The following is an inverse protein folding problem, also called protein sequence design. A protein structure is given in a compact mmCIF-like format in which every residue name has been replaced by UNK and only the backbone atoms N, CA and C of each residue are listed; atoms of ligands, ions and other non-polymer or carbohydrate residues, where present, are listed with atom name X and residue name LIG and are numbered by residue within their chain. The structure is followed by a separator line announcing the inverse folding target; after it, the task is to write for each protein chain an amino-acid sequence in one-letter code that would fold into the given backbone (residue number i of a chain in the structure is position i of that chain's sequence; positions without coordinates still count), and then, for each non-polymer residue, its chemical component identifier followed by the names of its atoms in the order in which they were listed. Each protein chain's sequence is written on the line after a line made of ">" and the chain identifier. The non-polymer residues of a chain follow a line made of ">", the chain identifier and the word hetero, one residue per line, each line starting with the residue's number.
data_IF_776247280056
#
_entry.id   IF_776247280056
#
_cell.length_a   1.000
_cell.length_b   1.000
_cell.length_c   1.000
_cell.angle_alpha   90.00
_cell.angle_beta   90.00
_cell.angle_gamma   90.00
#
_symmetry.space_group_name_H-M   'P 1'
#
loop_
_entity.id
_entity.type
_entity.pdbx_description
1 polymer ?
#
# COMPACT_ATOMS: atom_id res chain seq x y z
N UNK A 1 39.34 2.27 35.93
CA UNK A 1 39.08 1.29 34.08
C UNK A 1 37.63 1.05 33.36
N UNK A 2 36.92 0.46 35.06
CA UNK A 2 35.84 -0.34 34.48
C UNK A 2 34.75 0.77 34.66
N UNK A 3 34.57 1.89 34.99
CA UNK A 3 33.79 3.18 34.69
C UNK A 3 33.82 3.34 33.18
N UNK A 4 35.17 3.62 32.64
CA UNK A 4 35.06 3.85 31.20
C UNK A 4 34.30 2.71 30.34
N UNK A 5 34.93 1.79 30.39
CA UNK A 5 33.48 0.35 30.29
C UNK A 5 32.17 0.06 29.92
N UNK A 6 32.18 0.61 31.20
CA UNK A 6 30.42 0.98 31.46
C UNK A 6 29.85 2.29 30.37
N UNK A 7 30.43 3.19 30.75
CA UNK A 7 30.29 4.14 29.96
C UNK A 7 29.84 4.19 28.12
N UNK A 8 31.12 3.27 27.68
CA UNK A 8 30.94 3.19 26.59
C UNK A 8 29.70 1.93 26.27
N UNK A 9 29.68 1.29 27.32
CA UNK A 9 28.29 0.06 26.91
C UNK A 9 27.24 0.88 26.96
N UNK A 10 27.00 1.58 27.82
CA UNK A 10 25.50 2.77 28.53
C UNK A 10 25.26 3.80 26.44
N UNK A 11 26.40 4.10 26.21
CA UNK A 11 26.27 5.11 25.22
C UNK A 11 25.91 4.22 23.78
N UNK A 12 26.57 2.72 24.24
CA UNK A 12 25.99 1.82 22.77
C UNK A 12 24.40 1.38 22.93
N UNK A 13 23.87 1.29 23.99
CA UNK A 13 22.61 1.15 24.01
C UNK A 13 21.54 2.02 24.01
N UNK A 14 21.90 3.42 24.01
CA UNK A 14 21.37 4.42 24.07
C UNK A 14 21.51 4.93 22.71
N UNK A 15 22.53 4.70 21.73
CA UNK A 15 22.57 4.98 20.38
C UNK A 15 21.29 3.64 19.69
N UNK A 16 21.97 2.69 19.86
CA UNK A 16 21.07 1.49 19.29
C UNK A 16 19.15 1.98 20.17
N UNK A 17 18.73 1.84 21.53
CA UNK A 17 17.73 2.47 21.48
C UNK A 17 17.17 3.23 20.83
N UNK A 18 17.76 4.13 20.20
CA UNK A 18 17.44 5.84 19.69
C UNK A 18 17.41 5.39 18.03
N UNK A 19 18.44 4.61 17.57
CA UNK A 19 17.99 4.27 16.16
C UNK A 19 16.80 3.23 15.80
N UNK A 20 16.61 2.18 17.14
CA UNK A 20 15.17 1.12 16.71
C UNK A 20 14.24 1.97 17.31
N UNK A 21 14.74 2.86 17.79
CA UNK A 21 12.87 4.41 18.17
C UNK A 21 12.34 4.69 16.85
N UNK A 22 13.51 5.43 16.23
CA UNK A 22 13.48 5.69 15.04
C UNK A 22 13.11 5.40 14.08
N UNK A 23 13.71 3.76 13.85
CA UNK A 23 12.77 2.98 13.16
C UNK A 23 11.12 2.63 13.28
N UNK A 24 11.03 4.19 13.71
CA UNK A 24 9.51 3.87 13.33
C UNK A 24 8.58 3.13 12.36
N UNK A 25 8.08 2.26 12.69
CA UNK A 25 6.99 1.78 12.15
C UNK A 25 7.11 1.65 10.59
N UNK A 26 7.62 1.30 9.91
CA UNK A 26 6.53 0.67 8.79
C UNK A 26 5.91 0.14 8.86
N UNK A 27 4.46 0.80 9.00
CA UNK A 27 3.58 0.40 9.08
C UNK A 27 3.16 -0.74 8.07
N UNK A 28 2.88 -1.81 8.47
CA UNK A 28 2.61 -2.90 6.83
C UNK A 28 1.79 -2.26 6.44
N UNK A 29 1.35 -1.47 6.23
CA UNK A 29 0.27 -0.71 5.03
C UNK A 29 -0.37 -1.93 4.62
N UNK A 30 -1.17 -2.80 4.84
CA UNK A 30 -2.32 -3.60 4.72
C UNK A 30 -2.43 -2.67 3.09
N UNK A 31 -1.61 -3.14 1.97
CA UNK A 31 -1.33 -2.93 0.81
C UNK A 31 -2.49 -3.15 -0.19
N UNK A 32 -3.36 -4.36 0.50
CA UNK A 32 -4.94 -5.06 -0.30
C UNK A 32 -5.48 -3.84 0.98
N UNK A 33 -6.19 -3.13 0.82
CA UNK A 33 -7.09 -2.20 1.29
C UNK A 33 -8.14 -2.83 1.46
N UNK A 34 -9.15 -3.16 2.77
CA UNK A 34 -10.64 -3.52 2.62
C UNK A 34 -11.31 -3.00 1.40
N UNK A 35 -11.10 -2.02 1.18
CA UNK A 35 -12.10 -1.53 -0.27
C UNK A 35 -11.50 -2.44 -1.68
N UNK A 36 -10.10 -2.66 -1.69
CA UNK A 36 -9.92 -3.62 -2.41
C UNK A 36 -10.01 -4.92 -2.61
N UNK A 37 -10.41 -5.54 -1.52
CA UNK A 37 -11.43 -6.83 -1.17
C UNK A 37 -12.37 -6.93 -1.66
N UNK A 38 -13.09 -5.96 -1.37
CA UNK A 38 -14.83 -5.74 -1.14
C UNK A 38 -14.77 -5.36 -2.89
N UNK A 39 -14.39 -4.58 -3.68
CA UNK A 39 -14.15 -4.89 -5.23
C UNK A 39 -13.77 -6.00 -5.68
N UNK A 40 -12.67 -6.46 -5.35
CA UNK A 40 -12.23 -8.28 -6.14
C UNK A 40 -13.73 -9.12 -5.69
N UNK A 41 -14.34 -8.94 -4.66
CA UNK A 41 -15.65 -9.89 -4.27
C UNK A 41 -16.69 -9.45 -5.06
N UNK A 42 -16.81 -8.51 -5.78
CA UNK A 42 -17.95 -7.38 -6.65
C UNK A 42 -17.63 -8.31 -8.25
N UNK A 43 -16.03 -7.94 -8.34
CA UNK A 43 -16.12 -8.48 -9.51
C UNK A 43 -16.04 -9.83 -9.69
N UNK A 44 -15.84 -10.72 -8.62
CA UNK A 44 -16.29 -12.32 -8.98
C UNK A 44 -17.40 -12.50 -9.14
N UNK A 45 -18.30 -11.69 -8.27
CA UNK A 45 -19.70 -12.17 -8.58
C UNK A 45 -20.33 -11.96 -9.81
N UNK A 46 -20.01 -10.62 -10.25
CA UNK A 46 -20.12 -10.05 -11.45
C UNK A 46 -19.77 -11.24 -12.20
N UNK A 47 -18.85 -12.08 -12.86
CA UNK A 47 -18.32 -12.71 -13.19
C UNK A 47 -19.05 -13.36 -13.53
N UNK A 48 -19.77 -14.53 -12.11
CA UNK A 48 -20.77 -15.48 -11.71
C UNK A 48 -22.07 -15.29 -12.43
N UNK A 49 -22.17 -13.84 -12.24
CA UNK A 49 -24.10 -13.27 -13.09
C UNK A 49 -23.61 -13.57 -14.64
N UNK A 50 -22.80 -13.12 -14.88
CA UNK A 50 -22.06 -13.20 -16.73
C UNK A 50 -22.04 -14.66 -16.72
N UNK A 51 -21.69 -16.00 -16.10
CA UNK A 51 -21.37 -17.22 -16.57
C UNK A 51 -23.16 -17.40 -16.53
N UNK A 52 -24.00 -17.46 -15.94
CA UNK A 52 -24.91 -17.83 -15.58
C UNK A 52 -26.18 -17.43 -16.61
N UNK A 53 -26.02 -16.06 -17.09
CA UNK A 53 -26.77 -15.29 -18.07
C UNK A 53 -27.11 -16.31 -19.19
N UNK A 54 -28.56 -16.17 -19.26
CA UNK A 54 -29.56 -17.35 -19.84
C UNK A 54 -29.44 -16.80 -21.50
N UNK A 55 -29.34 -15.66 -21.43
CA UNK A 55 -30.16 -15.00 -22.66
C UNK A 55 -28.80 -14.25 -23.36
N UNK A 56 -28.40 -14.29 -24.71
CA UNK A 56 -27.62 -13.26 -25.21
C UNK A 56 -27.34 -11.54 -25.06
N UNK A 57 -28.57 -11.07 -24.46
CA UNK A 57 -28.90 -9.81 -24.37
C UNK A 57 -28.61 -9.23 -23.19
N UNK A 58 -28.81 -10.03 -22.07
CA UNK A 58 -28.05 -10.39 -20.74
C UNK A 58 -26.46 -10.24 -20.54
N UNK A 59 -26.49 -11.39 -20.57
CA UNK A 59 -24.56 -11.58 -21.73
C UNK A 59 -23.98 -10.10 -22.02
N UNK A 60 -24.30 -9.70 -23.05
CA UNK A 60 -23.96 -8.71 -23.39
C UNK A 60 -23.54 -7.20 -22.25
N UNK A 61 -25.01 -7.27 -21.64
CA UNK A 61 -25.23 -5.85 -20.47
C UNK A 61 -24.38 -6.07 -19.45
N UNK A 62 -23.97 -7.60 -19.20
CA UNK A 62 -23.38 -7.77 -17.80
C UNK A 62 -21.86 -7.88 -17.94
N UNK A 63 -21.13 -7.97 -19.18
CA UNK A 63 -20.05 -8.08 -20.20
C UNK A 63 -19.72 -6.52 -19.81
N UNK A 64 -20.51 -5.65 -20.45
CA UNK A 64 -20.10 -4.40 -20.51
C UNK A 64 -20.19 -3.80 -18.81
N UNK A 65 -21.08 -3.59 -17.81
CA UNK A 65 -20.86 -3.67 -16.46
C UNK A 65 -19.46 -3.70 -15.81
N UNK A 66 -18.88 -5.27 -16.52
CA UNK A 66 -17.90 -5.90 -15.75
C UNK A 66 -16.22 -5.21 -16.18
N UNK A 67 -16.61 -4.70 -17.65
CA UNK A 67 -15.50 -3.99 -18.20
C UNK A 67 -15.44 -2.64 -17.67
N UNK A 68 -16.37 -2.08 -17.57
CA UNK A 68 -16.46 -0.78 -16.72
C UNK A 68 -15.67 -0.60 -15.55
N UNK A 69 -16.29 -1.77 -14.61
CA UNK A 69 -15.96 -1.82 -13.19
C UNK A 69 -14.20 -2.08 -13.21
N UNK A 70 -13.72 -3.00 -13.91
CA UNK A 70 -12.46 -3.27 -14.40
C UNK A 70 -11.92 -2.47 -14.71
N UNK A 71 -12.09 -1.23 -15.76
CA UNK A 71 -11.43 -0.33 -16.18
C UNK A 71 -11.12 1.08 -15.03
N UNK A 72 -11.90 0.33 -14.08
CA UNK A 72 -12.30 1.95 -12.84
C UNK A 72 -11.29 1.41 -11.62
N UNK A 73 -11.24 0.14 -11.72
CA UNK A 73 -10.61 -0.72 -10.59
C UNK A 73 -8.75 -0.52 -10.78
N UNK A 74 -8.51 -0.60 -12.37
CA UNK A 74 -7.18 -0.64 -12.70
C UNK A 74 -6.46 1.20 -12.71
N UNK A 75 -7.53 1.92 -12.79
CA UNK A 75 -7.50 3.51 -12.57
C UNK A 75 -7.20 3.67 -11.14
N UNK A 76 -7.93 3.13 -10.14
CA UNK A 76 -7.58 3.66 -8.75
C UNK A 76 -6.24 3.44 -8.39
N UNK A 77 -5.78 1.79 -8.64
CA UNK A 77 -4.84 1.62 -8.21
C UNK A 77 -3.44 1.92 -8.84
N UNK A 78 -3.71 2.71 -10.42
CA UNK A 78 -2.46 3.34 -11.29
C UNK A 78 -1.89 5.10 -10.01
N UNK A 79 -3.76 5.43 -9.86
CA UNK A 79 -3.48 6.58 -9.34
C UNK A 79 -2.84 6.48 -7.61
N UNK A 80 -3.14 5.68 -7.13
CA UNK A 80 -2.68 5.38 -5.68
C UNK A 80 -1.32 4.76 -5.92
N UNK A 81 -0.82 4.31 -6.82
CA UNK A 81 1.06 3.96 -7.39
C UNK A 81 1.74 5.27 -7.66
N UNK A 82 0.89 6.41 -7.95
CA UNK A 82 1.48 7.60 -8.82
C UNK A 82 1.45 8.35 -7.44
N UNK A 83 0.43 8.82 -6.79
CA UNK A 83 0.48 9.38 -5.38
C UNK A 83 1.63 8.73 -4.31
N UNK A 84 2.22 6.92 -3.67
CA UNK A 84 2.78 6.68 -3.48
C UNK A 84 4.08 7.26 -4.16
N UNK A 85 4.50 7.32 -5.34
CA UNK A 85 5.38 7.71 -5.90
C UNK A 85 5.96 8.81 -5.57
N UNK A 86 5.26 9.81 -5.97
CA UNK A 86 5.16 11.60 -5.67
C UNK A 86 5.78 11.43 -4.14
N UNK A 87 4.80 10.82 -3.09
CA UNK A 87 5.13 10.51 -1.56
C UNK A 87 6.40 10.32 -1.40
N UNK A 88 7.23 9.62 -2.06
CA UNK A 88 8.26 8.91 -1.86
C UNK A 88 9.24 9.93 -2.52
N UNK A 89 9.07 10.83 -3.81
CA UNK A 89 10.05 11.72 -3.87
C UNK A 89 10.22 12.94 -3.31
N UNK A 90 9.30 13.26 -2.61
CA UNK A 90 8.75 14.10 -1.99
C UNK A 90 9.53 13.85 -0.46
N UNK A 91 9.07 13.38 -0.24
CA UNK A 91 9.88 12.61 1.56
C UNK A 91 11.35 12.14 0.94
N UNK A 92 12.21 11.46 0.03
CA UNK A 92 13.83 11.72 -0.62
C UNK A 92 14.36 13.23 -0.17
N UNK A 93 13.23 14.03 -1.50
CA UNK A 93 13.71 15.79 -1.19
C UNK A 93 13.77 16.39 -0.05
N UNK A 94 12.75 16.30 0.69
CA UNK A 94 12.77 16.52 2.69
C UNK A 94 14.58 15.85 3.26
N UNK A 95 14.48 14.91 3.18
CA UNK A 95 15.33 14.13 3.54
C UNK A 95 16.83 14.82 3.61
N UNK A 96 17.29 14.80 2.41
CA UNK A 96 18.18 15.72 1.64
C UNK A 96 18.01 16.96 1.94
N UNK A 97 17.41 18.06 2.44
CA UNK A 97 17.78 18.78 2.93
C UNK A 97 17.66 19.12 4.17
N UNK A 98 17.00 18.53 4.61
CA UNK A 98 17.71 18.23 6.51
C UNK A 98 18.78 17.46 6.78
N UNK A 99 19.49 17.32 5.49
CA UNK A 99 21.24 16.55 5.82
C UNK A 99 22.69 17.88 5.42
N UNK A 100 21.83 18.96 4.75
CA UNK A 100 23.04 19.97 4.65
C UNK A 100 22.67 21.08 5.72
#
# INVERSE_FOLDING_TARGET
>A
MEDNWKSIKEALTSTCQEVVLGLKKHHHKEWISIETLDRIKERKNKKTAINNSRTRAENVKAQVEYTEANKQMKMRIWKRLYRTELDKECWCRAYDFHKD
#
